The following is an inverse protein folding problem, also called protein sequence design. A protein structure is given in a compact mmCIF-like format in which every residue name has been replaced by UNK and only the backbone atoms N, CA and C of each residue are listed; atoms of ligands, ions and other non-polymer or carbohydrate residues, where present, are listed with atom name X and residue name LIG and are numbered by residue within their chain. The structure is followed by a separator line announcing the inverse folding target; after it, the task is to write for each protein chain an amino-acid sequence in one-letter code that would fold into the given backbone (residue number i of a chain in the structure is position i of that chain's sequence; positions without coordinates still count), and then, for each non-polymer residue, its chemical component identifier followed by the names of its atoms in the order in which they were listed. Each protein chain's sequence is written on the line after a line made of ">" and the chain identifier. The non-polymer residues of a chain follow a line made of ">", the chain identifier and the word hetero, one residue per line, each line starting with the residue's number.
data_IF_614672761122
#
_entry.id   IF_614672761122
#
_cell.length_a   1.000
_cell.length_b   1.000
_cell.length_c   1.000
_cell.angle_alpha   90.00
_cell.angle_beta   90.00
_cell.angle_gamma   90.00
#
_symmetry.space_group_name_H-M   'P 1'
#
loop_
_entity.id
_entity.type
_entity.pdbx_description
1 polymer ?
#
# COMPACT_ATOMS: atom_id res chain seq x y z
N UNK A 1 7.17 -40.74 25.67
CA UNK A 1 7.92 -39.78 24.68
C UNK A 1 7.00 -38.72 24.51
N UNK A 2 7.10 -37.58 25.20
CA UNK A 2 6.42 -36.44 25.01
C UNK A 2 7.19 -34.91 24.95
N UNK A 3 8.34 -35.15 24.81
CA UNK A 3 9.57 -34.25 24.55
C UNK A 3 9.88 -33.42 23.46
N UNK A 4 9.89 -34.77 22.52
CA UNK A 4 10.54 -34.06 21.23
C UNK A 4 8.94 -33.72 19.98
N UNK A 5 7.88 -34.39 20.84
CA UNK A 5 6.79 -33.69 19.80
C UNK A 5 6.71 -31.54 19.86
N UNK A 6 7.19 -30.92 21.22
CA UNK A 6 7.30 -29.91 21.28
C UNK A 6 8.44 -29.22 20.73
N UNK A 7 9.51 -29.62 20.72
CA UNK A 7 11.06 -29.36 19.83
C UNK A 7 11.08 -28.94 18.56
N UNK A 8 10.38 -30.09 17.63
CA UNK A 8 9.87 -29.55 16.29
C UNK A 8 8.98 -28.80 16.05
N UNK A 9 7.68 -28.38 16.83
CA UNK A 9 6.87 -27.80 16.52
C UNK A 9 7.26 -26.57 17.38
N UNK A 10 8.67 -26.39 18.01
CA UNK A 10 9.15 -24.52 18.27
C UNK A 10 10.00 -24.82 17.29
N UNK A 11 10.73 -24.97 16.98
CA UNK A 11 11.86 -25.04 15.92
C UNK A 11 10.79 -24.94 14.02
N UNK A 12 9.99 -25.64 14.11
CA UNK A 12 9.04 -25.15 12.89
C UNK A 12 8.43 -23.45 12.79
N UNK A 13 7.92 -23.49 14.30
CA UNK A 13 7.38 -22.35 14.39
C UNK A 13 8.52 -20.79 14.19
N UNK A 14 9.46 -21.32 15.20
CA UNK A 14 10.62 -20.15 15.01
C UNK A 14 11.24 -20.41 13.51
N UNK A 15 11.32 -20.92 12.65
CA UNK A 15 11.69 -21.50 11.05
C UNK A 15 10.51 -20.19 10.62
N UNK A 16 9.20 -20.48 10.57
CA UNK A 16 7.78 -20.00 9.90
C UNK A 16 8.02 -18.13 10.26
N UNK A 17 8.54 -18.24 11.62
CA UNK A 17 8.61 -16.58 12.40
C UNK A 17 9.89 -15.84 11.85
N UNK A 18 11.15 -16.76 11.35
CA UNK A 18 11.77 -16.24 10.64
C UNK A 18 11.68 -15.59 9.46
N UNK A 19 10.65 -16.62 8.78
CA UNK A 19 10.50 -16.41 7.21
C UNK A 19 9.85 -15.56 6.84
N UNK A 20 8.46 -15.20 8.02
CA UNK A 20 7.71 -14.06 8.31
C UNK A 20 8.96 -12.56 8.53
N UNK A 21 9.59 -12.79 9.54
CA UNK A 21 10.07 -11.33 9.64
C UNK A 21 11.22 -11.33 8.14
N UNK A 22 11.14 -11.64 7.61
CA UNK A 22 12.17 -11.88 6.29
C UNK A 22 11.51 -11.15 5.17
N UNK A 23 10.29 -11.52 5.30
CA UNK A 23 9.51 -11.11 4.31
C UNK A 23 9.05 -9.70 4.57
N UNK A 24 8.99 -9.58 6.24
CA UNK A 24 8.29 -8.07 6.63
C UNK A 24 9.19 -7.06 6.20
N UNK A 25 11.06 -7.18 6.61
CA UNK A 25 12.07 -6.84 6.12
C UNK A 25 11.99 -6.42 4.66
N UNK A 26 11.57 -7.29 3.82
CA UNK A 26 11.54 -6.72 2.21
C UNK A 26 10.68 -6.16 2.58
N UNK A 27 9.08 -5.81 2.29
CA UNK A 27 7.84 -5.20 2.65
C UNK A 27 8.23 -4.00 3.31
N UNK A 28 9.25 -3.71 4.33
CA UNK A 28 9.59 -2.64 4.91
C UNK A 28 10.33 -1.98 4.28
N UNK A 29 11.25 -2.24 3.89
CA UNK A 29 12.56 -1.86 2.52
C UNK A 29 11.76 -0.75 1.32
N UNK A 30 10.90 -2.16 0.91
CA UNK A 30 9.55 -1.71 -0.34
C UNK A 30 9.21 -0.25 0.20
N UNK A 31 8.14 -0.33 1.44
CA UNK A 31 7.50 0.55 2.32
C UNK A 31 8.46 1.91 2.44
N UNK A 32 9.91 1.54 2.47
CA UNK A 32 10.58 2.66 3.12
C UNK A 32 10.61 3.17 1.96
N UNK A 33 11.26 2.73 0.56
CA UNK A 33 11.45 3.45 -0.38
C UNK A 33 10.67 3.95 -1.44
N UNK A 34 9.49 3.49 -1.51
CA UNK A 34 8.21 4.18 -1.43
C UNK A 34 7.74 5.47 -0.87
N UNK A 35 8.34 5.38 0.35
CA UNK A 35 8.42 7.24 1.35
C UNK A 35 9.86 7.95 0.64
N UNK A 36 10.82 7.50 0.12
CA UNK A 36 11.78 8.30 -0.53
C UNK A 36 12.03 8.37 -1.88
N UNK A 37 10.94 7.96 -2.56
CA UNK A 37 11.13 8.33 -3.92
C UNK A 37 10.71 9.60 -3.69
N UNK A 38 11.35 10.47 -4.79
CA UNK A 38 11.27 12.07 -5.22
C UNK A 38 9.33 12.15 -5.60
N UNK A 39 9.21 13.20 -5.09
CA UNK A 39 7.88 13.85 -5.42
C UNK A 39 7.19 13.41 -6.62
N UNK A 40 7.85 13.47 -8.11
CA UNK A 40 7.26 13.00 -9.25
C UNK A 40 6.45 11.83 -8.92
N UNK A 41 7.91 10.56 -8.69
CA UNK A 41 7.45 9.13 -8.86
C UNK A 41 6.04 9.22 -7.65
N UNK A 42 5.90 10.04 -6.44
CA UNK A 42 5.10 9.52 -6.00
C UNK A 42 3.91 9.80 -6.67
N UNK A 43 4.09 11.02 -6.98
CA UNK A 43 2.81 11.73 -7.63
C UNK A 43 2.15 10.55 -9.11
N UNK A 44 2.94 9.95 -9.94
CA UNK A 44 2.82 8.77 -10.59
C UNK A 44 2.22 7.61 -10.17
N UNK A 45 2.88 7.27 -8.67
CA UNK A 45 2.35 6.44 -8.27
C UNK A 45 0.60 6.39 -8.18
N UNK A 46 0.30 7.54 -7.15
CA UNK A 46 -0.78 7.56 -6.83
C UNK A 46 -1.81 7.91 -8.28
N UNK A 47 -1.06 8.72 -9.40
CA UNK A 47 -2.43 8.51 -10.76
C UNK A 47 -2.56 7.27 -11.00
N UNK A 48 -1.44 6.29 -10.98
CA UNK A 48 -1.61 4.76 -11.03
C UNK A 48 -3.07 4.19 -10.55
N UNK A 49 -2.84 4.68 -8.86
CA UNK A 49 -3.89 4.12 -7.80
C UNK A 49 -4.96 4.74 -8.48
N UNK A 50 -5.24 6.01 -8.54
CA UNK A 50 -6.62 6.56 -9.40
C UNK A 50 -7.24 5.86 -10.23
N UNK A 51 -6.10 5.89 -11.43
CA UNK A 51 -6.79 4.70 -12.33
C UNK A 51 -7.55 4.02 -12.27
N UNK A 52 -6.70 3.08 -11.44
CA UNK A 52 -7.48 1.25 -11.27
C UNK A 52 -8.75 1.58 -10.37
N UNK A 53 -8.95 3.52 -9.82
CA UNK A 53 -9.93 2.80 -8.42
C UNK A 53 -11.26 4.48 -8.49
N UNK A 54 -10.15 4.96 -9.35
CA UNK A 54 -11.51 6.65 -9.24
C UNK A 54 -12.51 6.52 -10.52
N UNK A 55 -13.18 6.79 -9.36
CA UNK A 55 -14.86 6.48 -10.58
C UNK A 55 -15.51 8.60 -10.66
N UNK A 56 -16.20 9.07 -11.14
CA UNK A 56 -17.04 10.22 -11.67
C UNK A 56 -17.81 10.25 -10.36
N UNK A 57 -17.31 11.68 -9.58
CA UNK A 57 -17.96 12.47 -8.41
C UNK A 57 -17.33 11.91 -7.40
N UNK A 58 -16.27 11.04 -7.60
CA UNK A 58 -15.03 10.93 -6.24
C UNK A 58 -14.79 11.78 -5.62
N UNK A 59 -14.54 11.60 -3.98
CA UNK A 59 -14.01 12.47 -3.16
C UNK A 59 -12.57 12.02 -2.66
N UNK A 60 -11.14 12.44 -3.09
CA UNK A 60 -10.37 11.91 -2.80
C UNK A 60 -9.56 13.15 -1.60
N UNK A 61 -9.38 11.91 -0.17
CA UNK A 61 -8.65 12.52 0.95
C UNK A 61 -7.43 12.15 0.76
N UNK A 62 -6.70 13.06 1.13
CA UNK A 62 -5.47 12.69 1.38
C UNK A 62 -4.56 12.57 2.65
N UNK A 63 -3.28 11.78 3.08
CA UNK A 63 -2.40 12.64 4.21
C UNK A 63 -2.10 13.77 4.34
N UNK A 64 -2.29 14.27 6.05
CA UNK A 64 -1.25 15.48 5.85
C UNK A 64 0.14 15.70 5.71
N UNK A 65 0.78 14.69 5.43
CA UNK A 65 2.33 14.42 5.11
C UNK A 65 2.34 14.45 3.51
N UNK A 66 1.45 14.08 2.75
CA UNK A 66 1.37 14.12 1.22
C UNK A 66 0.54 15.65 0.77
N UNK A 67 0.16 16.23 1.83
CA UNK A 67 -0.31 17.26 1.50
C UNK A 67 0.13 18.59 0.84
N UNK A 68 1.54 18.18 0.92
CA UNK A 68 2.71 19.02 0.36
C UNK A 68 3.15 18.46 -1.11
N UNK A 69 2.96 17.31 -1.59
CA UNK A 69 2.89 16.60 -2.63
C UNK A 69 1.87 16.92 -3.09
N UNK A 70 0.61 16.26 -2.88
CA UNK A 70 -0.69 15.80 -3.35
C UNK A 70 -1.81 17.21 -3.22
N UNK A 71 -1.81 18.38 -3.99
CA UNK A 71 -1.75 19.32 -4.04
C UNK A 71 -3.28 19.28 -4.92
N UNK A 72 -4.47 20.10 -4.57
CA UNK A 72 -5.49 20.46 -5.65
C UNK A 72 -5.17 20.36 -7.36
N UNK A 73 -3.94 21.20 -7.87
CA UNK A 73 -4.10 21.17 -8.98
C UNK A 73 -3.54 20.10 -9.28
N UNK A 74 -3.01 18.99 -9.13
CA UNK A 74 -2.55 17.44 -9.20
C UNK A 74 -4.06 17.19 -9.67
N UNK A 75 -4.98 16.88 -8.94
CA UNK A 75 -6.68 16.02 -9.02
C UNK A 75 -6.77 16.87 -9.82
N UNK A 76 -7.00 18.44 -10.06
CA UNK A 76 -7.57 19.05 -11.14
C UNK A 76 -6.99 18.42 -12.28
N UNK A 77 -5.90 18.23 -12.69
CA UNK A 77 -5.04 17.99 -14.09
C UNK A 77 -5.49 16.29 -14.47
N UNK A 78 -5.77 15.54 -13.20
CA UNK A 78 -6.34 14.40 -13.12
C UNK A 78 -7.50 14.12 -13.77
N UNK A 79 -8.20 15.17 -13.06
CA UNK A 79 -9.49 14.86 -13.28
C UNK A 79 -10.31 15.50 -14.83
N UNK A 80 -9.23 16.29 -15.31
CA UNK A 80 -9.34 16.79 -16.60
C UNK A 80 -9.08 16.00 -17.55
N UNK A 81 -7.87 15.49 -17.55
CA UNK A 81 -7.66 14.56 -18.15
C UNK A 81 -8.34 12.81 -18.43
N UNK A 82 -8.88 12.71 -17.71
CA UNK A 82 -9.50 11.40 -17.45
C UNK A 82 -10.95 11.49 -17.93
N UNK A 83 -11.19 13.24 -18.14
CA UNK A 83 -13.17 13.50 -17.97
C UNK A 83 -14.06 13.59 -16.70
N UNK A 84 -13.27 12.78 -15.79
CA UNK A 84 -14.33 12.45 -14.51
C UNK A 84 -13.86 13.97 -13.59
N UNK A 85 -15.08 14.06 -12.33
CA UNK A 85 -15.32 14.75 -11.75
C UNK A 85 -14.87 14.27 -10.43
N UNK A 86 -13.34 14.68 -10.07
CA UNK A 86 -12.58 14.19 -8.70
C UNK A 86 -12.55 15.60 -7.86
N UNK A 87 -12.85 15.42 -6.78
CA UNK A 87 -13.23 16.81 -5.41
C UNK A 87 -11.66 16.72 -4.62
N UNK A 88 -11.10 17.21 -4.17
CA UNK A 88 -10.08 16.72 -3.24
C UNK A 88 -10.79 17.36 -1.77
N UNK A 89 -10.61 16.12 -0.93
CA UNK A 89 -11.57 16.63 0.13
C UNK A 89 -10.63 17.97 1.31
N UNK A 90 -11.56 18.48 1.99
CA UNK A 90 -10.80 19.34 2.67
C UNK A 90 -10.26 18.55 4.13
N UNK A 91 -10.67 17.54 4.31
CA UNK A 91 -10.19 17.13 5.36
C UNK A 91 -8.90 16.10 5.32
N UNK A 92 -8.01 16.08 5.57
CA UNK A 92 -6.38 15.12 5.62
C UNK A 92 -6.58 14.05 6.55
N UNK A 93 -6.37 12.78 6.14
CA UNK A 93 -6.49 11.42 6.47
C UNK A 93 -5.05 11.33 7.87
N UNK A 94 -5.51 10.76 8.84
CA UNK A 94 -4.17 10.22 9.49
C UNK A 94 -3.89 8.95 9.62
N UNK A 95 -2.68 9.08 8.23
CA UNK A 95 -2.40 7.93 7.60
C UNK A 95 -0.57 8.56 7.11
N UNK A 96 0.24 7.20 7.15
CA UNK A 96 1.26 7.64 7.03
C UNK A 96 1.54 8.14 5.35
N UNK A 97 0.74 7.83 4.28
CA UNK A 97 0.79 8.45 3.03
C UNK A 97 -0.42 7.21 2.01
N UNK A 98 -0.69 7.58 0.91
CA UNK A 98 -1.27 7.54 -0.33
C UNK A 98 -2.94 8.30 -0.17
N UNK A 99 -3.76 7.53 -0.89
CA UNK A 99 -5.28 8.32 -1.20
C UNK A 99 -6.50 7.53 -0.62
N UNK A 100 -7.18 8.01 0.01
CA UNK A 100 -8.83 7.78 0.17
C UNK A 100 -9.79 8.61 -0.63
N UNK A 101 -10.84 7.22 -1.63
CA UNK A 101 -11.61 7.81 -2.14
C UNK A 101 -13.07 7.70 -1.72
N UNK A 102 -13.95 8.43 -2.06
CA UNK A 102 -15.19 8.25 -0.64
C UNK A 102 -16.35 8.92 -1.83
N UNK A 103 -17.44 8.01 -2.74
CA UNK A 103 -17.90 8.39 -3.50
C UNK A 103 -18.88 7.21 -4.17
N UNK A 104 -20.26 7.50 -4.82
CA UNK A 104 -21.01 6.55 -5.01
C UNK A 104 -21.70 5.77 -4.01
N UNK A 105 -21.23 5.79 -2.64
CA UNK A 105 -21.45 5.06 -1.38
C UNK A 105 -20.77 3.78 -1.17
N UNK A 106 -19.70 4.34 -1.47
CA UNK A 106 -18.37 3.05 -0.97
C UNK A 106 -17.27 4.15 -1.20
N UNK A 107 -16.02 3.31 0.29
CA UNK A 107 -15.08 4.32 0.35
C UNK A 107 -14.09 3.22 0.16
N UNK A 108 -13.12 3.38 -1.07
CA UNK A 108 -11.90 2.75 -1.17
C UNK A 108 -10.73 3.34 -0.43
N UNK A 109 -10.15 2.58 -0.04
CA UNK A 109 -8.63 2.95 0.81
C UNK A 109 -7.91 2.89 0.17
N UNK A 110 -7.03 3.60 -0.33
CA UNK A 110 -5.70 3.11 -1.44
C UNK A 110 -4.80 3.72 -0.25
N UNK A 111 -4.26 3.36 0.64
CA UNK A 111 -3.17 4.14 1.39
C UNK A 111 -2.79 3.35 0.91
N UNK A 112 -0.83 3.68 1.32
CA UNK A 112 0.08 2.86 1.18
C UNK A 112 0.24 1.86 2.03
N UNK A 113 -0.65 1.70 3.16
CA UNK A 113 -0.46 0.41 4.54
C UNK A 113 -1.18 -0.53 3.52
N UNK A 114 -2.72 0.08 2.69
CA UNK A 114 -3.39 -1.48 2.47
C UNK A 114 -2.69 -1.92 1.33
N UNK A 115 -2.40 -1.42 0.09
CA UNK A 115 -1.66 -1.15 -0.68
C UNK A 115 -0.60 -2.80 -1.02
N UNK A 116 0.39 -1.95 0.32
CA UNK A 116 1.74 -2.89 0.70
C UNK A 116 1.45 -4.55 1.27
N UNK A 117 -0.39 -4.20 1.86
CA UNK A 117 -0.58 -4.98 2.45
C UNK A 117 -1.61 -6.09 1.12
N UNK A 118 -1.96 -5.65 0.79
CA UNK A 118 -2.81 -6.33 -0.77
C UNK A 118 -1.07 -7.09 -1.79
N UNK A 119 -0.06 -6.13 -1.97
CA UNK A 119 0.45 -6.13 -3.20
C UNK A 119 1.88 -7.88 -1.99
N UNK A 120 1.24 -7.51 -0.35
CA UNK A 120 2.40 -8.67 0.36
C UNK A 120 0.96 -9.64 -0.08
N UNK A 121 -0.05 -10.08 0.42
CA UNK A 121 -1.07 -10.77 0.29
C UNK A 121 -0.93 -11.84 -1.09
N UNK A 122 -0.71 -10.85 -2.78
CA UNK A 122 -0.51 -11.63 -3.62
C UNK A 122 0.66 -11.70 -4.01
N UNK A 123 2.10 -11.22 -3.59
CA UNK A 123 3.39 -11.63 -4.00
C UNK A 123 4.62 -12.04 -3.18
N UNK A 124 3.40 -12.71 -1.81
CA UNK A 124 4.26 -13.20 -0.57
C UNK A 124 4.30 -14.83 -0.64
N UNK A 125 3.26 -15.01 -1.32
CA UNK A 125 3.66 -16.73 -1.85
C UNK A 125 4.65 -16.89 -3.12
N UNK A 126 4.95 -15.70 -4.10
CA UNK A 126 6.10 -15.81 -5.19
C UNK A 126 7.70 -15.38 -4.52
N UNK A 127 7.67 -14.21 -3.64
CA UNK A 127 9.26 -13.66 -2.81
C UNK A 127 9.15 -15.28 -2.27
N UNK A 128 8.01 -15.76 -1.10
CA UNK A 128 8.61 -16.88 -0.11
C UNK A 128 8.77 -18.10 -1.26
N UNK A 129 8.18 -18.14 -2.57
CA UNK A 129 8.81 -19.35 -3.66
C UNK A 129 10.33 -19.33 -3.29
N UNK A 130 10.54 -18.13 -4.22
CA UNK A 130 12.13 -16.97 -4.79
C UNK A 130 12.77 -17.34 -3.13
N UNK A 131 12.48 -16.67 -2.09
CA UNK A 131 13.55 -16.18 -1.05
C UNK A 131 13.82 -17.80 -0.39
N UNK A 132 12.69 -18.86 -0.37
CA UNK A 132 12.68 -20.16 0.42
C UNK A 132 12.88 -21.53 -0.59
N UNK A 133 13.08 -21.10 -2.08
CA UNK A 133 13.61 -22.21 -2.94
C UNK A 133 14.62 -22.72 -2.71
N UNK A 134 14.68 -24.51 -2.03
CA UNK A 134 15.81 -24.93 -1.40
C UNK A 134 15.54 -25.31 0.04
N UNK A 135 14.38 -25.64 0.52
CA UNK A 135 14.26 -26.29 1.78
C UNK A 135 13.50 -27.80 1.60
#
# INVERSE_FOLDING_TARGET
>A
GRRITVAGLDLKKAKLNAKIALLDDVYDKAADAVRNVPDKDYKNLIEGMLDSAAEDGDVVTISKNDAKVLTKAFFDSYSKKRGINLSLSKDLGDFKGGVVLSGGGVDKNLTLEVEIKLLREQTESEIAGLLFKGV
#
